data_IF_613967679082
#
_entry.id   IF_613967679082
#
_cell.length_a   1.000
_cell.length_b   1.000
_cell.length_c   1.000
_cell.angle_alpha   90.00
_cell.angle_beta   90.00
_cell.angle_gamma   90.00
#
_symmetry.space_group_name_H-M   'P 1'
#
loop_
_entity.id
_entity.type
_entity.pdbx_description
1 polymer ?
#
# COMPACT_ATOMS: atom_id res chain seq x y z
N UNK A 1 -9.82 9.75 18.33
CA UNK A 1 -8.80 10.02 17.44
C UNK A 1 -8.81 9.39 16.20
N UNK A 2 -9.19 9.59 14.88
CA UNK A 2 -8.33 8.60 13.61
C UNK A 2 -7.06 8.09 13.76
N UNK A 3 -7.58 7.09 13.41
CA UNK A 3 -6.10 6.51 13.35
C UNK A 3 -5.70 6.93 12.15
N UNK A 4 -4.14 7.26 11.93
CA UNK A 4 -3.53 7.60 10.70
C UNK A 4 -3.10 6.69 9.52
N UNK A 5 -3.18 6.24 8.48
CA UNK A 5 -2.74 5.51 7.62
C UNK A 5 -2.51 6.05 5.90
N UNK A 6 -1.56 5.25 5.53
CA UNK A 6 -0.78 5.33 3.95
C UNK A 6 -1.53 4.40 3.13
N UNK A 7 -1.74 4.76 2.10
CA UNK A 7 -2.14 4.15 0.94
C UNK A 7 -1.37 3.91 -0.31
N UNK A 8 -0.84 2.63 -0.62
CA UNK A 8 -0.13 2.53 -1.44
C UNK A 8 -1.12 1.41 -3.22
N UNK A 9 -0.66 2.44 -4.24
CA UNK A 9 -1.32 1.92 -5.47
C UNK A 9 -0.33 1.80 -6.93
N UNK A 10 -0.97 1.06 -7.28
CA UNK A 10 0.66 0.53 -8.00
C UNK A 10 -0.19 0.31 -9.83
N UNK A 11 0.09 0.32 -10.49
CA UNK A 11 -0.07 -0.37 -11.95
C UNK A 11 1.32 -0.49 -12.97
N UNK A 12 1.07 -1.55 -13.99
CA UNK A 12 1.54 -2.52 -14.20
C UNK A 12 2.16 -2.16 -15.92
N UNK A 13 1.39 -1.13 -16.43
CA UNK A 13 1.72 -0.39 -17.76
C UNK A 13 1.16 0.76 -17.44
N UNK A 14 1.90 1.52 -18.51
CA UNK A 14 1.43 3.27 -18.27
C UNK A 14 0.01 3.79 -19.28
N UNK A 15 -0.36 2.82 -20.37
CA UNK A 15 -1.49 2.69 -21.19
C UNK A 15 -2.94 2.58 -19.84
N UNK A 16 -3.84 3.31 -19.44
CA UNK A 16 -4.50 3.39 -18.11
C UNK A 16 -4.17 3.48 -17.41
N UNK A 17 -2.92 4.03 -17.15
CA UNK A 17 -1.99 4.24 -15.64
C UNK A 17 -3.02 5.05 -14.84
N UNK A 18 -3.43 6.16 -15.10
CA UNK A 18 -3.74 7.30 -14.44
C UNK A 18 -5.57 6.76 -14.20
N UNK A 19 -6.08 6.06 -15.32
CA UNK A 19 -7.47 6.29 -14.64
C UNK A 19 -7.85 4.70 -13.25
N UNK A 20 -6.69 3.83 -13.91
CA UNK A 20 -7.17 2.69 -12.82
C UNK A 20 -5.82 3.51 -11.20
N UNK A 21 -5.05 3.85 -11.82
CA UNK A 21 -4.42 4.75 -10.16
C UNK A 21 -5.62 5.37 -9.61
N UNK A 22 -6.48 6.11 -10.02
CA UNK A 22 -7.30 7.02 -9.57
C UNK A 22 -8.66 6.17 -8.91
N UNK A 23 -8.94 5.07 -9.80
CA UNK A 23 -10.06 4.33 -9.30
C UNK A 23 -9.16 3.46 -7.60
N UNK A 24 -8.35 2.97 -7.65
CA UNK A 24 -7.82 2.23 -6.53
C UNK A 24 -7.22 3.35 -5.61
N UNK A 25 -7.11 4.32 -6.03
CA UNK A 25 -7.33 5.79 -4.88
C UNK A 25 -8.62 6.14 -4.13
N UNK A 26 -8.97 6.09 -4.87
CA UNK A 26 -10.83 6.43 -4.55
C UNK A 26 -11.38 5.29 -3.69
N UNK A 27 -10.89 4.05 -3.88
CA UNK A 27 -11.49 2.67 -3.48
C UNK A 27 -10.88 2.69 -2.07
N UNK A 28 -9.20 2.96 -1.62
CA UNK A 28 -8.40 3.05 -0.71
C UNK A 28 -9.03 3.96 0.24
N UNK A 29 -9.42 5.27 -0.27
CA UNK A 29 -9.57 6.25 0.55
C UNK A 29 -11.23 6.15 1.09
N UNK A 30 -11.98 5.31 0.05
CA UNK A 30 -13.04 5.21 0.96
C UNK A 30 -13.21 4.19 1.76
N UNK A 31 -12.85 3.02 1.96
CA UNK A 31 -12.59 2.32 2.96
C UNK A 31 -12.00 3.04 4.26
N UNK A 32 -10.78 3.88 3.97
CA UNK A 32 -10.45 4.35 5.39
C UNK A 32 -10.97 5.26 5.92
N UNK A 33 -12.31 6.22 4.98
CA UNK A 33 -13.26 6.87 5.45
C UNK A 33 -14.39 6.11 6.16
N UNK A 34 -14.33 5.04 5.92
CA UNK A 34 -15.49 4.18 6.56
C UNK A 34 -15.16 2.79 7.36
N UNK A 35 -13.60 3.33 7.86
CA UNK A 35 -13.27 3.01 9.13
C UNK A 35 -12.76 4.03 9.63
N UNK A 36 -13.80 5.15 10.05
CA UNK A 36 -13.21 6.66 10.59
C UNK A 36 -11.32 6.07 10.57
N UNK A 37 -10.55 6.07 9.69
CA UNK A 37 -9.02 6.08 9.42
C UNK A 37 -8.99 7.96 8.64
N UNK A 38 -7.53 8.16 9.05
CA UNK A 38 -7.10 9.67 8.43
C UNK A 38 -6.27 9.18 7.60
N UNK A 39 -6.18 9.33 5.82
CA UNK A 39 -5.14 8.95 5.01
C UNK A 39 -3.78 10.11 5.07
N UNK A 40 -2.77 9.82 5.66
CA UNK A 40 -1.50 10.85 5.41
C UNK A 40 -1.16 10.63 4.64
N UNK A 41 -0.59 9.46 3.51
CA UNK A 41 -0.05 9.85 2.91
C UNK A 41 -0.47 8.75 1.35
N UNK A 42 -0.47 8.84 -0.07
CA UNK A 42 -0.59 8.15 -0.63
C UNK A 42 0.54 7.87 -2.25
N UNK A 43 1.24 6.79 -2.11
CA UNK A 43 2.49 6.19 -2.73
C UNK A 43 1.14 5.61 -3.96
N UNK A 44 1.83 6.18 -5.47
CA UNK A 44 1.22 5.92 -6.63
C UNK A 44 2.33 5.45 -7.14
N UNK A 45 2.76 4.00 -8.01
CA UNK A 45 3.88 3.83 -8.79
C UNK A 45 3.31 3.13 -10.19
N UNK A 46 4.03 3.59 -10.62
CA UNK A 46 4.17 2.94 -12.43
C UNK A 46 5.07 2.17 -12.61
N UNK A 47 4.84 1.14 -11.65
CA UNK A 47 6.59 0.64 -11.83
C UNK A 47 6.13 -1.12 -12.12
N UNK A 48 7.08 -1.72 -13.41
CA UNK A 48 7.20 -3.28 -13.18
C UNK A 48 7.89 -3.43 -11.61
N UNK A 49 7.33 -5.30 -11.78
CA UNK A 49 7.46 -5.66 -10.09
C UNK A 49 8.74 -5.96 -9.49
N UNK A 50 9.59 -5.64 -10.81
CA UNK A 50 11.41 -6.01 -9.94
C UNK A 50 12.40 -4.88 -9.10
N UNK A 51 11.14 -4.09 -9.13
CA UNK A 51 11.65 -2.97 -8.61
C UNK A 51 11.14 -2.73 -7.13
N UNK A 52 10.16 -3.69 -6.59
CA UNK A 52 9.59 -2.98 -5.40
C UNK A 52 9.92 -3.55 -4.00
N UNK A 53 10.94 -4.16 -3.30
CA UNK A 53 12.22 -4.43 -1.77
C UNK A 53 12.25 -3.08 -1.80
N UNK A 54 12.93 -2.19 -2.34
CA UNK A 54 13.40 -0.95 -1.75
C UNK A 54 12.15 0.22 -1.52
N UNK A 55 11.18 -0.27 -2.50
CA UNK A 55 10.08 0.86 -2.78
C UNK A 55 9.47 0.38 -1.00
N UNK A 56 9.31 -0.60 -0.80
CA UNK A 56 8.27 -1.56 0.46
C UNK A 56 9.67 -1.01 1.64
N UNK A 57 10.93 -0.94 1.28
CA UNK A 57 11.44 -0.59 2.73
C UNK A 57 11.55 0.92 3.18
N UNK A 58 11.61 1.88 2.11
CA UNK A 58 11.18 3.16 1.96
C UNK A 58 9.55 3.58 2.44
N UNK A 59 8.81 3.11 2.06
CA UNK A 59 7.19 3.18 2.68
C UNK A 59 7.70 2.74 4.19
N UNK A 60 8.08 1.82 4.94
CA UNK A 60 8.31 0.95 6.06
C UNK A 60 9.14 1.92 7.21
N UNK A 61 9.87 2.82 6.37
CA UNK A 61 11.15 3.42 7.17
C UNK A 61 9.81 4.86 7.54
N UNK A 62 9.26 5.68 6.38
CA UNK A 62 8.73 6.58 6.37
C UNK A 62 6.92 6.34 7.40
N UNK A 63 6.90 5.42 7.38
CA UNK A 63 5.63 5.14 8.21
C UNK A 63 6.19 4.81 9.99
N UNK A 64 7.52 4.70 9.99
CA UNK A 64 8.01 4.33 11.05
C UNK A 64 8.27 6.07 11.48
N UNK A 65 8.82 6.93 10.80
CA UNK A 65 9.03 8.21 11.17
C UNK A 65 7.58 8.93 11.59
N UNK A 66 6.44 8.62 10.70
CA UNK A 66 5.73 9.69 11.12
C UNK A 66 3.99 8.94 12.27
N UNK A 67 4.85 7.57 12.55
CA UNK A 67 4.11 7.34 13.41
C UNK A 67 2.96 6.67 13.25
N UNK A 68 2.98 5.77 12.20
CA UNK A 68 1.54 5.18 11.42
C UNK A 68 1.99 3.89 11.31
N UNK A 69 0.80 2.51 11.55
CA UNK A 69 0.82 1.89 11.65
C UNK A 69 0.33 0.35 10.64
N UNK A 70 -0.53 1.09 9.56
CA UNK A 70 -1.01 0.52 8.49
C UNK A 70 -0.76 1.13 7.40
N UNK A 71 -0.78 0.34 5.90
CA UNK A 71 -0.76 0.62 5.21
C UNK A 71 -1.77 -0.30 4.42
N UNK A 72 -2.82 0.56 4.15
CA UNK A 72 -3.55 -0.12 2.69
C UNK A 72 -3.08 -0.25 1.19
N UNK A 73 -3.59 -1.25 0.51
CA UNK A 73 -3.22 -1.58 -0.32
C UNK A 73 -4.79 -2.22 -1.31
N UNK A 74 -4.80 -1.73 -2.59
CA UNK A 74 -5.74 -2.32 -3.43
C UNK A 74 -6.30 -3.85 -3.37
N UNK A 75 -4.87 -4.54 -3.71
CA UNK A 75 -5.22 -5.84 -3.36
C UNK A 75 -3.65 -6.37 -3.47
N UNK A 76 -3.22 -7.70 -3.28
CA UNK A 76 -2.33 -8.18 -2.88
C UNK A 76 -1.34 -8.48 -3.72
N UNK A 77 -1.64 -8.51 -4.96
CA UNK A 77 -1.03 -8.28 -6.33
C UNK A 77 -0.28 -7.23 -6.50
N UNK A 78 -0.52 -6.06 -5.91
CA UNK A 78 -0.07 -4.73 -5.86
C UNK A 78 1.62 -4.38 -5.56
N UNK A 79 1.47 -5.88 -4.16
CA UNK A 79 3.43 -6.20 -3.76
C UNK A 79 3.63 -7.20 -4.95
N UNK A 80 2.88 -8.30 -5.37
CA UNK A 80 3.64 -9.27 -5.59
C UNK A 80 2.50 -10.17 -6.36
N UNK A 81 2.40 -10.92 -7.48
CA UNK A 81 1.85 -11.73 -8.01
C UNK A 81 2.61 -13.50 -7.48
N UNK A 82 3.65 -13.27 -6.84
CA UNK A 82 4.26 -14.41 -6.67
C UNK A 82 3.67 -14.19 -4.83
N UNK A 83 3.35 -15.31 -4.17
CA UNK A 83 2.69 -15.63 -2.86
C UNK A 83 3.97 -15.37 -1.63
N UNK A 84 5.27 -15.77 -2.07
CA UNK A 84 6.20 -16.16 -1.06
C UNK A 84 6.71 -15.06 -1.24
N UNK A 85 7.18 -14.03 -2.45
CA UNK A 85 7.07 -12.94 -2.16
C UNK A 85 6.77 -11.87 -1.64
N UNK A 86 4.43 -11.64 -1.64
CA UNK A 86 4.24 -11.18 -0.58
C UNK A 86 4.14 -11.61 0.51
N UNK A 87 4.55 -12.96 1.11
CA UNK A 87 4.69 -13.12 2.76
C UNK A 87 5.70 -12.67 3.10
N UNK A 88 7.13 -12.68 2.34
CA UNK A 88 8.17 -11.87 2.88
C UNK A 88 7.84 -10.59 3.08
N UNK A 89 7.30 -9.45 2.35
CA UNK A 89 6.98 -8.38 2.55
C UNK A 89 6.13 -8.15 3.62
N UNK A 90 5.23 -8.81 4.26
CA UNK A 90 3.87 -9.04 5.24
C UNK A 90 4.94 -9.27 6.61
N UNK A 91 5.60 -10.08 6.10
CA UNK A 91 6.79 -10.46 7.70
C UNK A 91 7.65 -9.37 7.82
N UNK A 92 7.97 -8.50 7.28
CA UNK A 92 9.06 -7.26 6.86
C UNK A 92 8.23 -6.40 7.56
N UNK A 93 7.00 -6.20 7.63
CA UNK A 93 6.28 -5.06 7.93
C UNK A 93 5.86 -5.55 9.58
N UNK A 94 5.23 -6.70 9.78
CA UNK A 94 4.99 -7.16 11.09
C UNK A 94 6.08 -7.31 12.06
N UNK A 95 7.29 -7.92 11.70
CA UNK A 95 8.51 -7.36 12.73
C UNK A 95 8.76 -6.71 12.85
N UNK A 96 8.20 -5.31 12.28
CA UNK A 96 8.30 -3.79 12.90
C UNK A 96 7.22 -3.25 13.63
N UNK A 97 5.77 -3.89 13.80
CA UNK A 97 4.72 -3.64 14.59
C UNK A 97 3.69 -3.17 13.19
N UNK A 98 3.90 -3.03 12.19
CA UNK A 98 2.99 -2.23 10.85
C UNK A 98 2.40 -3.43 10.19
N UNK A 99 1.74 -3.07 9.61
CA UNK A 99 0.66 -4.19 9.26
C UNK A 99 -0.04 -3.82 7.87
N UNK A 100 0.31 -4.06 6.86
CA UNK A 100 -0.56 -4.10 5.05
C UNK A 100 -1.92 -4.94 5.36
N UNK A 101 -2.83 -4.18 5.06
CA UNK A 101 -4.70 -4.23 4.77
C UNK A 101 -4.66 -4.33 3.18
N UNK A 102 -5.24 -5.06 2.40
CA UNK A 102 -5.50 -5.73 1.18
C UNK A 102 -7.40 -5.27 1.21
N UNK A 103 -7.89 -4.61 0.46
CA UNK A 103 -9.27 -3.85 0.24
C UNK A 103 -10.04 -4.74 -0.42
N UNK A 104 -9.25 -5.46 -1.48
CA UNK A 104 -10.04 -6.43 -2.56
C UNK A 104 -8.84 -7.62 -1.85
N UNK A 105 -9.96 -9.16 -2.56
CA UNK A 105 -9.36 -10.11 -1.98
C UNK A 105 -8.39 -10.80 -3.37
#
# INVERSE_FOLDING_TARGET
MSESVMIYVRVGTQEQAEQKLCNQISECKQFAEDNDKRVAVVYNDVISANRLGERFENILDEMKTQGIDELIIHHWSRISRNVKSVDEIDQMFREQGKFIISIAD
#
